data_IF_407951827983
#
_entry.id   IF_407951827983
#
_cell.length_a   1.000
_cell.length_b   1.000
_cell.length_c   1.000
_cell.angle_alpha   90.00
_cell.angle_beta   90.00
_cell.angle_gamma   90.00
#
_symmetry.space_group_name_H-M   'P 1'
#
loop_
_entity.id
_entity.type
_entity.pdbx_description
1 polymer ?
#
# COMPACT_ATOMS: atom_id res chain seq x y z
N UNK A 1 -11.75 -2.07 -23.44
CA UNK A 1 -12.34 -0.90 -22.60
C UNK A 1 -13.14 -1.08 -21.70
N UNK A 2 -12.39 -1.60 -20.09
CA UNK A 2 -13.08 -1.75 -19.02
C UNK A 2 -12.42 -1.68 -17.67
N UNK A 3 -11.22 -1.21 -17.67
CA UNK A 3 -9.88 -1.51 -16.92
C UNK A 3 -10.04 -0.37 -15.96
N UNK A 4 -10.27 0.53 -16.45
CA UNK A 4 -9.76 1.79 -15.45
C UNK A 4 -11.43 2.11 -14.76
N UNK A 5 -12.22 1.77 -15.18
CA UNK A 5 -13.85 2.23 -14.26
C UNK A 5 -13.67 1.46 -13.12
N UNK A 6 -13.17 -0.04 -13.16
CA UNK A 6 -13.53 -1.09 -11.92
C UNK A 6 -12.20 -0.70 -10.64
N UNK A 7 -11.04 0.28 -10.95
CA UNK A 7 -9.67 0.31 -10.60
C UNK A 7 -10.56 1.07 -9.72
N UNK A 8 -11.00 2.70 -10.02
CA UNK A 8 -11.55 3.52 -9.35
C UNK A 8 -12.26 3.50 -8.11
N UNK A 9 -13.46 2.27 -8.28
CA UNK A 9 -14.64 2.16 -7.90
C UNK A 9 -13.67 1.19 -6.53
N UNK A 10 -12.84 0.13 -7.16
CA UNK A 10 -11.99 -0.06 -5.86
C UNK A 10 -11.36 0.57 -4.96
N UNK A 11 -10.73 1.44 -5.08
CA UNK A 11 -9.96 2.84 -4.53
C UNK A 11 -11.12 2.93 -3.58
N UNK A 12 -11.97 3.66 -3.96
CA UNK A 12 -13.21 4.39 -3.17
C UNK A 12 -13.86 3.52 -1.77
N UNK A 13 -14.29 2.66 -2.76
CA UNK A 13 -14.20 1.28 -1.75
C UNK A 13 -12.90 0.53 -0.43
N UNK A 14 -12.10 0.88 -0.89
CA UNK A 14 -10.81 0.23 -0.20
C UNK A 14 -10.31 1.66 0.88
N UNK A 15 -10.70 2.88 0.40
CA UNK A 15 -10.36 4.22 1.59
C UNK A 15 -11.30 4.68 2.41
N UNK A 16 -12.83 3.99 2.15
CA UNK A 16 -13.69 3.58 3.19
C UNK A 16 -13.62 2.93 3.89
N UNK A 17 -13.40 1.83 3.61
CA UNK A 17 -13.18 0.38 4.62
C UNK A 17 -11.41 0.73 5.45
N UNK A 18 -10.36 1.51 4.99
CA UNK A 18 -9.65 2.13 5.46
C UNK A 18 -9.59 2.86 6.20
N UNK A 19 -10.37 3.79 6.24
CA UNK A 19 -10.87 4.46 7.26
C UNK A 19 -11.34 4.08 8.34
N UNK A 20 -12.45 3.33 7.96
CA UNK A 20 -13.68 2.82 8.81
C UNK A 20 -12.89 1.38 9.73
N UNK A 21 -11.40 0.63 9.06
CA UNK A 21 -10.70 -0.24 9.68
C UNK A 21 -9.77 0.06 10.93
N UNK A 22 -9.11 1.15 9.93
CA UNK A 22 -7.79 1.58 10.77
C UNK A 22 -7.83 3.04 11.90
N UNK A 23 -8.67 3.96 10.96
CA UNK A 23 -8.99 5.15 11.27
C UNK A 23 -10.00 5.56 12.64
N UNK A 24 -11.04 4.68 11.83
CA UNK A 24 -11.74 5.12 13.30
C UNK A 24 -12.10 3.67 13.81
N UNK A 25 -11.61 2.35 13.43
CA UNK A 25 -11.47 1.10 14.22
C UNK A 25 -11.04 1.18 15.59
N UNK A 26 -10.36 2.75 15.92
CA UNK A 26 -9.51 2.67 17.08
C UNK A 26 -10.81 3.14 18.46
N UNK A 27 -12.02 3.69 17.64
CA UNK A 27 -13.43 3.42 18.70
C UNK A 27 -13.89 2.28 18.87
N UNK A 28 -13.52 0.96 17.98
CA UNK A 28 -14.82 0.30 17.92
C UNK A 28 -14.06 -1.36 18.45
N UNK A 29 -12.41 -1.36 18.27
CA UNK A 29 -12.27 -2.69 18.21
C UNK A 29 -11.19 -2.79 19.56
N UNK A 30 -11.23 -2.37 20.45
CA UNK A 30 -10.49 -2.55 21.83
C UNK A 30 -11.29 -4.10 21.94
N UNK A 31 -10.35 -4.99 21.85
CA UNK A 31 -10.67 -6.24 23.07
C UNK A 31 -9.66 -6.06 24.09
N UNK A 32 -9.51 -6.65 24.98
CA UNK A 32 -8.41 -6.47 26.18
C UNK A 32 -7.63 -7.70 26.18
N UNK A 33 -6.71 -6.70 25.69
CA UNK A 33 -5.48 -7.79 26.43
C UNK A 33 -4.18 -6.57 26.86
N UNK A 34 -4.18 -7.23 28.24
CA UNK A 34 -3.40 -6.31 29.35
C UNK A 34 -2.01 -5.90 29.07
N UNK A 35 -1.90 -4.50 29.30
CA UNK A 35 -0.69 -3.82 28.91
C UNK A 35 -0.37 -3.14 27.36
N UNK A 36 -1.04 -2.33 26.78
CA UNK A 36 -0.86 -1.56 25.69
C UNK A 36 -1.83 -0.71 25.24
N UNK A 37 -1.79 0.81 25.47
CA UNK A 37 -3.31 1.56 25.08
C UNK A 37 -3.48 1.90 23.74
N UNK A 38 -4.75 1.39 22.90
CA UNK A 38 -4.54 1.91 21.72
C UNK A 38 -4.11 2.94 21.73
N UNK A 39 -3.17 3.45 20.30
CA UNK A 39 -2.48 4.63 20.28
C UNK A 39 -3.43 4.88 19.18
N UNK A 40 -4.33 6.34 19.85
CA UNK A 40 -5.00 7.08 18.44
C UNK A 40 -3.47 7.89 18.22
N UNK A 41 -3.71 7.29 16.35
CA UNK A 41 -2.77 8.05 15.56
C UNK A 41 -3.31 10.17 15.37
N UNK A 42 -1.83 10.42 16.73
CA UNK A 42 -1.83 11.57 16.96
C UNK A 42 -2.16 12.71 15.53
N UNK A 43 -1.74 12.31 14.53
CA UNK A 43 -1.54 13.10 13.30
C UNK A 43 -2.76 12.82 12.17
N UNK A 44 -4.04 12.07 12.38
CA UNK A 44 -5.05 12.05 11.44
C UNK A 44 -5.00 11.25 10.88
N UNK A 45 -5.39 11.54 8.97
CA UNK A 45 -5.08 10.53 8.22
C UNK A 45 -3.63 10.38 7.90
N UNK A 46 -3.15 11.78 8.04
CA UNK A 46 -1.76 10.85 7.71
C UNK A 46 -0.40 10.01 9.13
N UNK A 47 -1.36 10.32 10.31
CA UNK A 47 -0.45 9.17 10.84
C UNK A 47 -1.33 8.46 11.21
N UNK A 48 -2.28 7.85 10.17
CA UNK A 48 -3.29 6.60 10.00
C UNK A 48 -1.75 6.10 9.33
N UNK A 49 -2.03 6.47 7.86
CA UNK A 49 -1.24 5.77 6.48
C UNK A 49 0.18 5.46 7.21
N UNK A 50 0.97 6.54 7.78
CA UNK A 50 2.20 6.39 8.28
C UNK A 50 2.46 5.19 9.05
N UNK A 51 1.49 4.90 10.40
CA UNK A 51 1.59 4.28 11.24
C UNK A 51 1.28 2.55 10.72
N UNK A 52 0.32 2.90 9.19
CA UNK A 52 0.00 1.13 8.68
C UNK A 52 1.11 1.21 7.63
N UNK A 53 2.36 1.91 7.02
CA UNK A 53 2.85 1.98 6.38
C UNK A 53 4.06 1.07 7.29
N UNK A 54 4.68 1.96 8.21
CA UNK A 54 5.51 1.19 9.50
C UNK A 54 5.17 -0.64 9.84
N UNK A 55 3.65 -0.36 10.19
CA UNK A 55 3.77 -2.13 10.77
C UNK A 55 3.20 -3.04 9.75
N UNK A 56 2.46 -2.74 8.48
CA UNK A 56 2.46 -3.77 7.34
C UNK A 56 3.33 -3.87 6.61
N UNK A 57 4.49 -2.84 6.25
CA UNK A 57 5.17 -3.00 5.34
C UNK A 57 6.75 -3.33 6.16
N UNK A 58 7.08 -1.99 6.62
CA UNK A 58 8.43 -2.08 7.36
C UNK A 58 8.76 -2.78 8.31
N UNK A 59 8.45 -2.92 9.19
CA UNK A 59 8.50 -4.05 10.74
C UNK A 59 7.98 -5.56 10.71
N UNK A 60 7.14 -5.28 9.47
CA UNK A 60 6.61 -6.66 8.80
C UNK A 60 8.07 -7.35 8.31
N UNK A 61 8.56 -6.71 7.36
CA UNK A 61 10.08 -7.31 7.28
C UNK A 61 11.51 -7.47 8.31
N UNK A 62 11.96 -8.66 8.97
CA UNK A 62 12.33 -8.74 10.13
C UNK A 62 14.22 -8.65 9.40
N UNK A 63 15.11 -7.70 9.68
CA UNK A 63 16.55 -7.51 9.37
C UNK A 63 17.26 -6.18 9.39
N UNK A 64 17.70 -6.04 10.37
CA UNK A 64 18.51 -4.27 10.32
C UNK A 64 19.06 -3.97 9.19
N UNK A 65 19.12 -4.38 8.41
CA UNK A 65 19.95 -4.08 6.78
C UNK A 65 18.80 -4.48 5.49
N UNK A 66 17.79 -3.69 5.39
CA UNK A 66 17.21 -4.16 4.15
C UNK A 66 17.71 -2.95 2.86
N UNK A 67 17.58 -3.89 1.64
CA UNK A 67 16.96 -3.08 0.47
C UNK A 67 15.99 -2.85 0.16
N UNK A 68 15.59 -1.54 0.25
CA UNK A 68 13.91 -1.59 -0.36
C UNK A 68 13.80 -0.77 -1.74
N UNK A 69 12.92 -1.34 -2.37
CA UNK A 69 12.65 -1.02 -4.15
C UNK A 69 11.45 -0.65 -4.12
N UNK A 70 11.37 0.71 -4.65
CA UNK A 70 9.83 1.57 -5.10
C UNK A 70 10.17 1.78 -6.52
N UNK A 71 8.86 1.99 -7.14
CA UNK A 71 8.68 2.57 -8.68
C UNK A 71 8.32 3.82 -8.21
N UNK A 72 8.06 4.42 -9.26
CA UNK A 72 8.45 6.68 -9.37
C UNK A 72 7.01 6.69 -8.41
N UNK A 73 5.83 5.61 -8.67
CA UNK A 73 4.32 6.16 -7.82
C UNK A 73 4.55 5.81 -6.34
N UNK A 74 5.07 4.52 -6.20
CA UNK A 74 4.94 4.30 -4.93
C UNK A 74 6.34 5.02 -4.11
N UNK A 75 6.89 5.24 -4.53
CA UNK A 75 8.24 6.54 -4.08
C UNK A 75 7.55 7.74 -3.73
N UNK A 76 6.40 8.07 -4.82
CA UNK A 76 5.78 9.70 -4.56
C UNK A 76 4.96 9.33 -3.06
N UNK A 77 4.23 8.42 -3.25
CA UNK A 77 2.99 7.94 -1.53
C UNK A 77 4.09 8.04 -0.49
N UNK A 78 5.16 7.18 -0.85
CA UNK A 78 6.06 7.50 0.75
C UNK A 78 6.38 8.48 0.85
N UNK A 79 6.51 9.31 0.07
CA UNK A 79 7.56 10.60 0.39
C UNK A 79 6.27 11.62 0.77
N UNK A 80 5.24 11.45 0.64
CA UNK A 80 3.62 12.37 1.28
C UNK A 80 3.60 11.91 2.26
N UNK A 81 4.10 10.62 3.82
CA UNK A 81 3.90 10.69 4.77
C UNK A 81 5.32 10.09 5.46
N UNK A 82 6.27 10.21 5.01
CA UNK A 82 7.31 9.30 5.53
C UNK A 82 8.82 10.16 4.79
N UNK A 83 9.49 10.46 6.18
CA UNK A 83 10.90 11.51 5.83
C UNK A 83 11.97 9.95 6.07
N UNK A 84 13.21 10.24 4.79
CA UNK A 84 14.02 9.38 4.77
C UNK A 84 14.95 8.70 5.74
N UNK A 85 14.81 9.67 7.07
CA UNK A 85 15.26 9.07 8.31
C UNK A 85 14.51 8.23 8.44
N UNK A 86 12.88 8.05 8.43
CA UNK A 86 11.79 7.19 9.07
C UNK A 86 12.33 6.06 8.27
N UNK A 87 12.70 5.67 7.18
CA UNK A 87 13.11 3.99 6.41
C UNK A 87 14.19 3.69 6.94
N UNK A 88 15.34 4.55 7.17
CA UNK A 88 16.72 4.08 8.18
C UNK A 88 16.30 3.55 9.78
N UNK A 89 15.51 4.20 10.33
CA UNK A 89 15.14 4.19 11.61
C UNK A 89 14.27 2.49 11.61
N UNK A 90 13.65 2.19 10.96
CA UNK A 90 12.96 0.58 10.46
C UNK A 90 13.96 -0.12 9.52
N UNK A 91 15.50 0.09 9.61
CA UNK A 91 16.33 -0.76 9.33
C UNK A 91 16.41 -0.87 7.31
N UNK A 92 15.85 0.49 6.75
CA UNK A 92 16.31 0.64 5.37
C UNK A 92 17.54 1.06 5.31
N UNK A 93 18.79 0.41 4.81
CA UNK A 93 20.07 0.72 4.58
C UNK A 93 19.90 1.39 3.27
N UNK A 94 19.64 0.72 2.20
CA UNK A 94 19.05 1.03 1.00
C UNK A 94 18.05 1.41 0.17
N UNK A 95 17.71 2.47 -0.82
CA UNK A 95 16.39 2.52 -1.20
C UNK A 95 16.76 2.94 -2.21
N UNK A 96 16.18 2.39 -3.52
CA UNK A 96 16.70 1.68 -4.94
C UNK A 96 15.32 2.35 -5.53
N UNK A 97 15.50 2.56 -7.38
CA UNK A 97 14.54 2.54 -7.29
C UNK A 97 14.27 0.91 -8.65
N UNK A 98 12.91 0.42 -8.12
CA UNK A 98 12.63 -0.43 -9.14
C UNK A 98 13.03 -1.09 -10.61
N UNK A 99 12.93 0.19 -11.34
CA UNK A 99 13.14 0.00 -12.80
C UNK A 99 15.05 -0.03 -12.96
N UNK A 100 15.88 0.78 -12.10
CA UNK A 100 17.20 0.64 -12.25
C UNK A 100 18.11 -0.45 -11.83
N UNK A 101 18.82 -1.03 -12.99
CA UNK A 101 19.57 -2.24 -12.96
C UNK A 101 20.12 -1.78 -11.26
N UNK A 102 20.95 -2.76 -10.66
CA UNK A 102 20.94 -3.24 -9.26
C UNK A 102 22.06 -4.34 -9.00
N UNK A 103 22.63 -4.52 -8.12
CA UNK A 103 23.75 -4.94 -7.69
C UNK A 103 22.97 -5.76 -6.17
N UNK A 104 23.30 -7.51 -6.66
CA UNK A 104 22.50 -8.41 -5.24
C UNK A 104 23.35 -8.10 -4.25
N UNK A 105 22.75 -8.29 -3.12
CA UNK A 105 22.72 -7.61 -1.74
C UNK A 105 22.67 -8.82 -0.95
N UNK A 106 23.03 -10.69 -1.03
CA UNK A 106 22.49 -11.84 -0.57
C UNK A 106 22.19 -11.89 0.57
N UNK A 107 23.05 -11.30 1.78
CA UNK A 107 22.66 -10.98 2.69
C UNK A 107 21.40 -10.37 3.55
N UNK A 108 20.76 -9.68 2.89
CA UNK A 108 20.09 -8.04 3.26
C UNK A 108 18.39 -9.13 2.61
N UNK A 109 17.43 -8.43 3.12
CA UNK A 109 16.19 -9.15 2.71
C UNK A 109 15.09 -7.89 1.73
N UNK A 110 15.03 -7.95 1.01
CA UNK A 110 14.59 -7.53 -0.33
C UNK A 110 12.73 -7.11 -0.02
N UNK A 111 12.59 -6.05 0.45
CA UNK A 111 11.24 -5.28 0.33
C UNK A 111 10.57 -4.79 -0.95
N UNK A 112 9.91 -4.86 -2.08
CA UNK A 112 9.65 -4.35 -3.33
C UNK A 112 8.04 -3.60 -3.04
N UNK A 113 8.00 -2.36 -2.85
CA UNK A 113 6.60 -1.88 -3.29
C UNK A 113 6.53 -0.56 -4.28
N UNK A 114 5.52 -1.44 -4.97
CA UNK A 114 5.20 -1.21 -7.04
C UNK A 114 4.19 -1.09 -7.07
N UNK A 115 3.37 -0.62 -8.06
CA UNK A 115 1.92 -0.57 -8.93
C UNK A 115 2.75 -2.54 -9.63
N UNK A 116 1.43 -3.28 -9.51
CA UNK A 116 1.40 -4.20 -9.88
C UNK A 116 1.17 -4.56 -11.77
N UNK A 117 2.19 -3.93 -12.52
CA UNK A 117 1.93 -3.57 -13.73
C UNK A 117 2.89 -4.78 -14.64
N UNK A 118 2.70 -4.95 -15.52
CA UNK A 118 3.53 -6.16 -16.81
C UNK A 118 5.07 -5.19 -16.61
N UNK A 119 5.38 -3.84 -16.29
CA UNK A 119 6.97 -3.65 -16.49
C UNK A 119 7.27 -3.65 -14.92
N UNK A 120 6.93 -3.27 -14.08
CA UNK A 120 7.49 -3.57 -12.85
C UNK A 120 7.49 -4.50 -12.20
N UNK A 121 6.33 -5.45 -12.53
CA UNK A 121 6.42 -6.92 -12.52
C UNK A 121 7.70 -7.93 -13.10
N UNK A 122 7.88 -7.70 -14.48
CA UNK A 122 8.76 -8.13 -14.99
C UNK A 122 10.16 -7.88 -14.71
N UNK A 123 10.47 -7.10 -13.72
CA UNK A 123 12.16 -6.41 -13.16
C UNK A 123 12.35 -7.31 -12.32
N UNK A 124 10.77 -7.43 -11.52
CA UNK A 124 10.88 -8.29 -9.98
C UNK A 124 11.35 -9.69 -10.55
N UNK A 125 10.65 -10.39 -11.73
CA UNK A 125 10.95 -11.64 -12.40
C UNK A 125 12.44 -11.76 -12.98
N UNK A 126 12.96 -10.79 -13.19
CA UNK A 126 14.16 -10.77 -14.16
C UNK A 126 15.12 -10.79 -12.55
N UNK A 127 15.34 -9.89 -11.96
CA UNK A 127 16.16 -9.83 -10.86
C UNK A 127 16.43 -11.38 -9.91
N UNK A 128 15.40 -12.22 -10.27
CA UNK A 128 15.32 -13.75 -9.51
C UNK A 128 15.31 -14.88 -10.08
N UNK A 129 15.32 -14.70 -11.46
CA UNK A 129 15.53 -15.29 -12.70
C UNK A 129 17.22 -16.44 -12.82
N UNK A 130 17.93 -15.44 -13.18
CA UNK A 130 19.45 -15.72 -13.22
C UNK A 130 19.99 -16.51 -11.79
N UNK A 131 19.91 -15.37 -10.73
CA UNK A 131 20.82 -15.75 -9.65
C UNK A 131 19.34 -15.58 -8.34
N UNK A 132 20.18 -16.21 -7.51
CA UNK A 132 19.11 -15.31 -6.04
C UNK A 132 19.92 -14.12 -5.56
N UNK A 133 19.61 -13.08 -5.69
CA UNK A 133 19.84 -11.34 -5.71
C UNK A 133 20.03 -11.60 -3.65
N UNK A 134 19.12 -11.42 -3.63
CA UNK A 134 18.82 -11.48 -1.98
C UNK A 134 18.61 -12.54 -1.24
N UNK A 135 18.58 -12.54 0.49
CA UNK A 135 17.75 -13.41 1.30
C UNK A 135 16.87 -13.61 1.30
N UNK A 136 15.47 -13.05 1.13
CA UNK A 136 14.20 -13.29 1.00
C UNK A 136 13.62 -12.01 0.08
N UNK A 137 12.22 -12.35 -0.29
CA UNK A 137 11.30 -11.20 -1.10
C UNK A 137 10.51 -11.32 -0.41
N UNK A 138 9.85 -9.24 -0.48
CA UNK A 138 8.48 -9.44 0.63
C UNK A 138 7.93 -8.34 -0.72
N UNK A 139 7.12 -8.31 -1.45
CA UNK A 139 6.22 -8.09 -2.52
C UNK A 139 4.99 -7.23 -1.57
N UNK A 140 4.89 -6.03 -1.70
CA UNK A 140 3.94 -4.97 -1.42
C UNK A 140 3.43 -4.46 -2.69
N UNK A 141 2.25 -4.48 -2.89
CA UNK A 141 1.80 -4.01 -4.12
C UNK A 141 1.07 -2.62 -3.57
N UNK A 142 1.18 -1.73 -4.63
CA UNK A 142 0.63 -0.53 -3.99
C UNK A 142 -1.16 -0.62 -4.25
N UNK A 143 -1.64 -1.09 -5.36
CA UNK A 143 -3.16 -1.30 -5.39
C UNK A 143 -3.29 -2.66 -5.13
N UNK A 144 -4.48 -3.06 -5.90
CA UNK A 144 -5.21 -4.52 -6.62
C UNK A 144 -4.08 -5.12 -7.66
N UNK A 145 -3.52 -6.31 -6.85
CA UNK A 145 -3.18 -7.09 -7.95
C UNK A 145 -3.99 -7.35 -9.21
N UNK A 146 -3.39 -6.90 -10.37
CA UNK A 146 -4.63 -7.69 -11.59
C UNK A 146 -4.29 -8.96 -11.36
N UNK A 147 -5.22 -9.88 -12.07
CA UNK A 147 -5.75 -11.17 -12.14
C UNK A 147 -4.47 -11.80 -12.71
N UNK A 148 -3.17 -11.38 -13.92
CA UNK A 148 -2.38 -12.01 -14.31
C UNK A 148 -1.16 -11.72 -13.81
N UNK A 149 -0.83 -10.88 -13.02
CA UNK A 149 0.29 -10.64 -12.45
C UNK A 149 0.72 -11.84 -11.34
N UNK A 150 0.16 -12.45 -10.47
CA UNK A 150 0.43 -13.00 -9.51
C UNK A 150 1.22 -14.72 -9.57
N UNK A 151 0.59 -14.77 -11.37
CA UNK A 151 0.93 -16.16 -11.55
C UNK A 151 2.46 -15.99 -12.62
N UNK A 152 2.62 -14.70 -12.65
CA UNK A 152 4.47 -14.59 -13.31
C UNK A 152 5.34 -14.64 -11.99
N UNK A 153 4.67 -13.82 -10.78
CA UNK A 153 5.34 -13.86 -10.06
C UNK A 153 5.98 -15.41 -9.00
N UNK A 154 5.03 -16.46 -9.54
CA UNK A 154 5.00 -17.91 -8.75
C UNK A 154 5.87 -18.28 -10.02
N UNK A 155 6.06 -18.34 -10.58
CA UNK A 155 7.07 -18.65 -11.72
C UNK A 155 8.32 -18.50 -11.93
N UNK A 156 8.62 -17.03 -11.00
CA UNK A 156 10.13 -17.08 -10.90
C UNK A 156 10.73 -17.50 -10.13
N UNK A 157 12.12 -18.32 -9.68
CA UNK A 157 12.73 -18.57 -8.61
C UNK A 157 12.50 -18.05 -6.96
N UNK A 158 11.56 -16.85 -7.21
CA UNK A 158 11.61 -16.15 -5.73
C UNK A 158 10.59 -17.07 -4.98
N UNK A 159 10.09 -17.38 -5.74
CA UNK A 159 8.85 -18.36 -5.26
C UNK A 159 9.03 -19.01 -3.78
N UNK A 160 10.13 -19.93 -3.33
CA UNK A 160 10.36 -20.93 -2.26
C UNK A 160 11.07 -19.64 -1.39
N UNK A 161 11.47 -18.53 -1.72
CA UNK A 161 11.93 -17.49 -0.74
C UNK A 161 11.05 -16.07 -1.01
N UNK A 162 9.65 -16.39 -0.84
CA UNK A 162 8.77 -15.42 -1.06
C UNK A 162 8.21 -15.45 0.02
N UNK A 163 8.40 -14.75 1.20
CA UNK A 163 8.04 -14.61 3.08
C UNK A 163 6.66 -13.97 2.93
N UNK A 164 6.63 -12.91 1.76
CA UNK A 164 5.17 -11.97 1.93
C UNK A 164 4.61 -11.43 0.10
N UNK A 165 3.53 -11.90 0.36
CA UNK A 165 2.71 -10.84 -1.12
C UNK A 165 1.70 -10.21 -0.25
N UNK A 166 1.27 -9.14 -0.55
CA UNK A 166 0.20 -8.28 0.46
C UNK A 166 -0.18 -7.60 -0.53
N UNK A 167 -1.16 -6.84 -0.82
CA UNK A 167 -2.05 -5.81 -1.32
C UNK A 167 -1.91 -4.94 0.25
N UNK A 168 -0.97 -3.39 -0.34
CA UNK A 168 -1.16 -2.70 0.74
C UNK A 168 -2.08 -1.27 0.37
N UNK A 169 -2.98 -1.35 -0.89
CA UNK A 169 -3.97 -0.49 -0.98
C UNK A 169 -4.12 0.58 -0.79
N UNK A 170 -3.08 1.44 -0.63
CA UNK A 170 -2.15 2.73 -0.37
C UNK A 170 -2.23 3.30 -1.87
N UNK A 171 -3.14 3.14 -2.76
CA UNK A 171 -3.42 4.35 -4.21
C UNK A 171 -3.82 5.36 -3.72
N UNK A 172 -3.01 6.27 -2.75
CA UNK A 172 -3.22 7.30 -2.70
C UNK A 172 -2.64 7.61 -1.73
N UNK A 173 -2.64 9.64 -2.02
CA UNK A 173 -1.44 10.09 -0.86
C UNK A 173 -1.89 10.99 0.04
N UNK A 174 -1.83 10.94 1.85
CA UNK A 174 -1.96 11.68 2.23
C UNK A 174 -1.01 12.70 2.84
N UNK A 175 -0.73 14.03 2.42
CA UNK A 175 0.12 14.82 2.85
C UNK A 175 -0.02 15.76 3.84
N UNK A 176 -1.30 15.67 4.20
CA UNK A 176 -1.38 16.51 5.77
C UNK A 176 -2.31 16.05 6.50
N UNK A 177 -2.59 16.28 7.83
CA UNK A 177 -3.43 15.65 9.29
C UNK A 177 -4.31 15.07 8.75
N UNK A 178 -5.12 15.57 7.87
CA UNK A 178 -6.80 15.78 7.52
C UNK A 178 -7.06 15.88 6.16
N UNK A 179 -5.79 15.82 5.24
CA UNK A 179 -5.97 15.81 3.78
C UNK A 179 -5.32 14.40 3.32
N UNK A 180 -6.20 13.98 2.02
CA UNK A 180 -5.77 12.70 1.41
C UNK A 180 -6.19 13.39 0.18
N UNK A 181 -5.19 12.60 -1.28
CA UNK A 181 -5.77 13.11 -2.64
C UNK A 181 -5.50 11.41 -3.28
N UNK A 182 -6.47 11.21 -3.72
CA UNK A 182 -6.37 9.73 -5.03
C UNK A 182 -5.62 9.93 -6.20
N UNK A 183 -4.70 10.93 -6.20
CA UNK A 183 -3.90 10.94 -7.08
C UNK A 183 -4.64 10.61 -8.83
N UNK A 184 -5.91 10.87 -9.18
CA UNK A 184 -6.50 10.33 -10.43
C UNK A 184 -6.41 11.24 -11.28
N UNK A 185 -5.89 11.53 -11.83
CA UNK A 185 -5.39 12.37 -13.29
C UNK A 185 -6.32 10.99 -14.38
N UNK A 186 -7.99 12.47 -14.29
CA UNK A 186 -8.62 11.62 -15.04
C UNK A 186 -9.75 10.87 -15.02
N UNK A 187 -9.80 10.56 -13.69
CA UNK A 187 -11.28 9.48 -13.36
C UNK A 187 -12.10 9.99 -12.39
N UNK A 188 -11.82 11.00 -12.23
CA UNK A 188 -13.02 11.70 -10.94
C UNK A 188 -14.69 11.50 -11.92
N UNK A 189 -14.95 11.82 -12.91
CA UNK A 189 -16.09 11.53 -13.56
C UNK A 189 -16.49 10.32 -14.34
N UNK A 190 -16.25 9.67 -13.86
CA UNK A 190 -16.24 7.82 -14.00
C UNK A 190 -16.58 7.26 -12.70
N UNK A 191 -16.05 8.15 -11.30
CA UNK A 191 -16.01 6.93 -10.63
C UNK A 191 -17.84 7.53 -9.79
N UNK A 192 -17.85 9.20 -9.92
CA UNK A 192 -19.09 10.17 -9.64
C UNK A 192 -20.07 9.11 -10.28
N UNK A 193 -20.19 8.68 -11.28
CA UNK A 193 -20.90 7.92 -11.98
C UNK A 193 -21.58 6.63 -11.62
N UNK A 194 -20.45 6.02 -11.58
CA UNK A 194 -20.86 4.69 -10.76
C UNK A 194 -21.24 4.29 -9.33
N UNK A 195 -20.76 5.25 -8.48
CA UNK A 195 -21.21 5.52 -6.99
C UNK A 195 -22.80 5.94 -7.58
N UNK A 196 -22.83 6.44 -8.14
CA UNK A 196 -24.74 6.98 -8.02
C UNK A 196 -25.51 5.76 -8.93
N UNK A 197 -25.37 4.81 -9.20
CA UNK A 197 -25.66 3.82 -10.12
C UNK A 197 -25.74 2.14 -9.21
N UNK A 198 -24.73 2.59 -8.10
CA UNK A 198 -24.81 1.40 -6.77
C UNK A 198 -25.95 1.92 -5.49
N UNK A 199 -26.46 3.16 -5.32
CA UNK A 199 -26.72 4.00 -4.26
C UNK A 199 -28.17 2.88 -3.79
N UNK A 200 -29.05 1.78 -4.77
CA UNK A 200 -29.92 1.26 -4.02
C UNK A 200 -29.52 0.48 -3.06
N UNK A 201 -29.13 0.03 -2.39
CA UNK A 201 -28.46 -0.70 -1.34
C UNK A 201 -28.67 -0.27 0.12
N UNK A 202 -29.70 -1.05 0.90
CA UNK A 202 -29.97 -1.18 2.31
C UNK A 202 -28.82 -1.03 3.26
N UNK A 203 -27.83 -1.44 2.99
CA UNK A 203 -26.69 -1.16 3.85
C UNK A 203 -26.03 0.67 3.89
N UNK A 204 -26.18 1.47 3.20
CA UNK A 204 -25.44 2.89 2.94
C UNK A 204 -26.25 3.65 3.68
N UNK A 205 -27.68 3.64 4.95
CA UNK A 205 -27.75 4.55 5.16
C UNK A 205 -27.60 4.66 6.56
N UNK A 206 -26.37 4.31 6.90
CA UNK A 206 -25.31 4.34 7.84
C UNK A 206 -24.11 4.57 7.85
N UNK A 207 -23.38 4.12 6.74
CA UNK A 207 -22.71 4.96 5.97
C UNK A 207 -22.62 6.25 5.35
N UNK A 208 -23.57 7.07 5.43
CA UNK A 208 -24.32 8.63 4.92
C UNK A 208 -23.42 9.45 5.81
N UNK A 209 -23.55 9.32 7.02
CA UNK A 209 -22.93 10.07 8.15
C UNK A 209 -21.49 10.43 7.79
N UNK A 210 -20.46 9.57 7.71
CA UNK A 210 -19.23 9.27 7.46
C UNK A 210 -18.62 9.76 6.41
N UNK A 211 -19.32 9.78 5.39
CA UNK A 211 -19.47 10.06 3.80
C UNK A 211 -19.19 12.08 3.97
N UNK A 212 -20.67 11.76 4.37
CA UNK A 212 -21.07 13.63 3.99
C UNK A 212 -20.38 14.72 5.38
N UNK A 213 -19.87 13.82 6.10
CA UNK A 213 -18.64 15.13 7.24
C UNK A 213 -17.23 15.06 6.29
N UNK A 214 -16.78 14.45 5.71
CA UNK A 214 -15.19 13.86 4.78
C UNK A 214 -15.41 14.97 3.73
N UNK A 215 -16.58 15.38 2.95
CA UNK A 215 -16.89 16.43 1.44
C UNK A 215 -17.26 17.62 1.95
N UNK A 216 -17.63 17.69 2.76
CA UNK A 216 -18.32 19.13 3.43
C UNK A 216 -17.38 20.16 4.32
N UNK A 217 -17.36 21.00 4.27
CA UNK A 217 -16.85 21.98 5.24
C UNK A 217 -17.43 22.49 6.63
#
# INVERSE_FOLDING_TARGET
MCTHKTHACIQAHFLCDFYLTWCAGGLLRARPTEAGQPREPSNGVFGCVRDYIFHQMLDAVHGSSKVFFCDAHAAAVLNCSLRPHDLIEHGVTLLEDLMTPRRPIISSPAPYFFVVEDAPVSRVVEDWMAKVPYRDVHIFALGCATHRSPQQLARARMAPRAMRLRDIMLDFAAPEVLVFHLSMQNGFLSCCLYCRLRIDGPLWTLRRHVLWRLFTP
#
